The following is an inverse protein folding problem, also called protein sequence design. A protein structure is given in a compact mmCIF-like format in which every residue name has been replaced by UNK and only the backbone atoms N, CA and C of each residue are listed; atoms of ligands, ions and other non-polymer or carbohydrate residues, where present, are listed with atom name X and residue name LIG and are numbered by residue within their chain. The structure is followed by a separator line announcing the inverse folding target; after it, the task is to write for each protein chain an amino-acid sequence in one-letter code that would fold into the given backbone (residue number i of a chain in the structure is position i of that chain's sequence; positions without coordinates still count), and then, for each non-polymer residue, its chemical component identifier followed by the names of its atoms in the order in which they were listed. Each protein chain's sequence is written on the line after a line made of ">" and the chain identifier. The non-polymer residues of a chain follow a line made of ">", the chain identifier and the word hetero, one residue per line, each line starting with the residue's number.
data_IF_882768844767
#
_entry.id   IF_882768844767
#
_cell.length_a   1.000
_cell.length_b   1.000
_cell.length_c   1.000
_cell.angle_alpha   90.00
_cell.angle_beta   90.00
_cell.angle_gamma   90.00
#
_symmetry.space_group_name_H-M   'P 1'
#
loop_
_entity.id
_entity.type
_entity.pdbx_description
1 polymer ?
#
# COMPACT_ATOMS: atom_id res chain seq x y z
N UNK A 1 -13.43 -28.72 -54.03
CA UNK A 1 -12.65 -28.38 -52.81
C UNK A 1 -12.51 -26.77 -53.12
N UNK A 2 -12.70 -26.33 -51.94
CA UNK A 2 -13.28 -24.98 -51.53
C UNK A 2 -12.10 -23.87 -51.88
N UNK A 3 -12.22 -22.86 -52.70
CA UNK A 3 -11.28 -21.52 -52.91
C UNK A 3 -11.14 -20.65 -51.86
N UNK A 4 -9.92 -20.22 -51.44
CA UNK A 4 -9.86 -19.06 -50.42
C UNK A 4 -11.20 -18.16 -50.96
N UNK A 5 -11.40 -17.40 -49.53
CA UNK A 5 -12.21 -16.00 -49.78
C UNK A 5 -11.81 -15.16 -48.61
N UNK A 6 -11.09 -14.30 -48.83
CA UNK A 6 -10.32 -13.27 -48.13
C UNK A 6 -11.65 -12.34 -48.18
N UNK A 7 -12.08 -11.86 -46.98
CA UNK A 7 -13.23 -10.95 -47.00
C UNK A 7 -12.80 -9.81 -45.64
N UNK A 8 -12.24 -9.02 -45.52
CA UNK A 8 -12.57 -7.20 -45.38
C UNK A 8 -12.84 -7.01 -44.24
N UNK A 9 -12.21 -6.20 -43.54
CA UNK A 9 -12.75 -4.85 -42.65
C UNK A 9 -13.59 -5.02 -41.46
N UNK A 10 -12.48 -5.29 -40.32
CA UNK A 10 -12.64 -4.82 -39.02
C UNK A 10 -13.02 -3.25 -39.18
N UNK A 11 -13.90 -2.86 -38.90
CA UNK A 11 -14.46 -1.10 -39.01
C UNK A 11 -14.07 -0.35 -37.93
N UNK A 12 -13.73 0.77 -38.55
CA UNK A 12 -12.99 1.86 -37.96
C UNK A 12 -14.26 2.90 -36.25
N UNK A 13 -15.14 1.60 -36.14
CA UNK A 13 -15.99 2.17 -35.20
C UNK A 13 -15.54 2.00 -33.45
N UNK A 14 -14.61 1.00 -33.11
CA UNK A 14 -14.43 0.86 -31.57
C UNK A 14 -13.47 2.24 -31.34
N UNK A 15 -12.56 3.06 -32.21
CA UNK A 15 -11.94 4.65 -31.75
C UNK A 15 -12.81 5.42 -31.31
N UNK A 16 -14.45 5.64 -31.71
CA UNK A 16 -14.90 6.66 -30.85
C UNK A 16 -15.26 6.38 -29.87
N UNK A 17 -15.56 5.38 -29.26
CA UNK A 17 -15.70 5.05 -28.00
C UNK A 17 -14.95 5.10 -26.67
N UNK A 18 -13.77 4.90 -27.19
CA UNK A 18 -12.59 4.74 -26.38
C UNK A 18 -12.35 6.08 -25.90
N UNK A 19 -12.16 7.30 -27.09
CA UNK A 19 -12.17 9.10 -26.52
C UNK A 19 -12.99 9.56 -26.00
N UNK A 20 -14.18 9.55 -25.49
CA UNK A 20 -15.09 10.07 -24.62
C UNK A 20 -14.61 9.23 -22.60
N UNK A 21 -14.75 8.12 -23.06
CA UNK A 21 -13.81 7.27 -21.59
C UNK A 21 -12.81 7.52 -21.54
N UNK A 22 -11.60 8.20 -22.53
CA UNK A 22 -10.10 8.82 -22.13
C UNK A 22 -10.19 9.54 -21.60
N UNK A 23 -11.62 10.81 -22.11
CA UNK A 23 -11.13 12.46 -21.52
C UNK A 23 -11.94 12.13 -20.05
N UNK A 24 -13.07 11.00 -19.67
CA UNK A 24 -13.98 11.13 -18.41
C UNK A 24 -12.84 10.49 -17.41
N UNK A 25 -12.01 9.35 -17.92
CA UNK A 25 -10.66 9.24 -17.53
C UNK A 25 -9.62 10.08 -16.98
N UNK A 26 -9.46 10.79 -17.65
CA UNK A 26 -8.26 11.90 -17.89
C UNK A 26 -8.56 12.72 -16.78
N UNK A 27 -10.01 13.56 -16.89
CA UNK A 27 -10.73 14.36 -15.77
C UNK A 27 -10.45 13.54 -14.66
N UNK A 28 -11.19 12.65 -14.13
CA UNK A 28 -11.09 11.63 -12.88
C UNK A 28 -9.65 11.76 -12.13
N UNK A 29 -8.73 11.61 -13.18
CA UNK A 29 -7.51 11.66 -12.73
C UNK A 29 -6.98 13.39 -12.06
N UNK A 30 -6.93 13.92 -13.23
CA UNK A 30 -6.59 15.12 -12.92
C UNK A 30 -7.43 15.71 -11.13
N UNK A 31 -8.76 15.64 -10.83
CA UNK A 31 -9.47 15.82 -10.10
C UNK A 31 -8.94 14.90 -8.81
N UNK A 32 -8.17 13.72 -8.61
CA UNK A 32 -8.28 12.67 -8.18
C UNK A 32 -6.65 13.98 -7.58
N UNK A 33 -5.43 13.74 -8.61
CA UNK A 33 -4.54 15.18 -8.10
C UNK A 33 -4.39 15.87 -7.35
N UNK A 34 -5.24 16.73 -7.71
CA UNK A 34 -5.81 17.81 -7.28
C UNK A 34 -6.09 18.11 -5.85
N UNK A 35 -7.21 16.53 -5.09
CA UNK A 35 -7.77 16.26 -4.28
C UNK A 35 -6.67 15.80 -3.68
N UNK A 36 -5.72 15.14 -4.10
CA UNK A 36 -4.75 14.58 -3.10
C UNK A 36 -3.36 15.27 -2.45
N UNK A 37 -3.15 16.43 -3.66
CA UNK A 37 -2.18 17.76 -3.53
C UNK A 37 -3.26 18.49 -1.99
N UNK A 38 -4.39 18.84 -2.33
CA UNK A 38 -5.23 19.46 -1.24
C UNK A 38 -4.81 18.76 0.14
N UNK A 39 -5.16 17.40 -0.17
CA UNK A 39 -4.89 16.41 1.35
C UNK A 39 -3.26 16.46 2.01
N UNK A 40 -2.68 16.92 0.61
CA UNK A 40 -1.17 16.48 1.41
C UNK A 40 -0.68 18.29 2.00
N UNK A 41 -1.12 19.27 1.56
CA UNK A 41 -0.93 20.40 2.01
C UNK A 41 -2.00 20.85 3.25
N UNK A 42 -3.09 20.07 2.98
CA UNK A 42 -3.92 20.30 4.89
C UNK A 42 -3.13 19.36 5.75
N UNK A 43 -2.55 17.96 5.35
CA UNK A 43 -1.95 17.25 6.33
C UNK A 43 -0.44 18.24 6.37
N UNK A 44 0.33 19.01 5.83
CA UNK A 44 1.34 19.56 6.16
C UNK A 44 0.95 20.52 6.65
N UNK A 45 -0.08 21.47 6.89
CA UNK A 45 -0.30 22.55 7.59
C UNK A 45 -0.82 22.19 8.99
N UNK A 46 -1.61 20.66 9.16
CA UNK A 46 -2.09 20.40 10.32
C UNK A 46 -0.61 19.92 11.27
N UNK A 47 0.04 19.61 10.42
CA UNK A 47 1.37 18.99 10.85
C UNK A 47 2.55 20.45 11.74
N UNK A 48 2.31 21.20 10.57
CA UNK A 48 3.34 22.49 10.97
C UNK A 48 2.38 22.81 12.44
N UNK A 49 1.30 23.36 12.61
CA UNK A 49 0.53 23.35 14.05
C UNK A 49 0.93 22.86 14.81
N UNK A 50 0.72 21.53 14.67
CA UNK A 50 1.02 20.38 15.84
C UNK A 50 1.79 20.20 16.75
N UNK A 51 2.22 20.17 17.88
CA UNK A 51 2.76 19.90 19.26
C UNK A 51 3.61 18.64 18.33
N UNK A 52 4.42 18.47 17.89
CA UNK A 52 5.94 17.74 17.77
C UNK A 52 6.65 17.27 18.86
N UNK A 53 7.32 16.24 18.47
CA UNK A 53 8.38 15.35 19.61
C UNK A 53 9.55 16.16 18.87
N UNK A 54 10.33 16.35 20.28
CA UNK A 54 11.53 16.64 19.89
C UNK A 54 12.57 15.52 20.27
N UNK A 55 12.83 14.59 19.83
CA UNK A 55 14.08 13.82 20.19
C UNK A 55 15.24 14.13 20.93
N UNK A 56 15.65 14.61 21.94
CA UNK A 56 17.14 14.95 22.42
C UNK A 56 18.37 14.35 22.15
N UNK A 57 18.81 15.09 21.26
CA UNK A 57 20.37 14.37 21.12
C UNK A 57 20.33 13.68 19.88
N UNK A 58 19.33 13.73 19.02
CA UNK A 58 18.87 13.51 17.42
C UNK A 58 19.52 14.92 17.18
N UNK A 59 20.77 14.77 16.42
CA UNK A 59 20.88 16.17 15.50
C UNK A 59 20.59 16.74 14.68
N UNK A 60 19.95 17.84 14.16
CA UNK A 60 19.27 18.03 12.87
C UNK A 60 19.99 18.12 11.39
N UNK A 61 20.59 17.27 11.09
CA UNK A 61 20.75 17.11 9.87
C UNK A 61 20.00 15.92 9.43
N UNK A 62 19.29 16.56 8.36
CA UNK A 62 18.57 15.71 7.42
C UNK A 62 19.92 14.76 6.97
N UNK A 63 19.80 13.62 6.83
CA UNK A 63 20.56 12.81 6.28
C UNK A 63 20.14 12.18 4.75
N UNK A 64 20.95 12.18 3.92
CA UNK A 64 20.83 11.85 2.16
C UNK A 64 19.76 10.75 2.34
N UNK A 65 19.48 9.63 3.26
CA UNK A 65 18.41 8.54 3.85
C UNK A 65 17.25 8.70 3.83
N UNK A 66 17.25 10.72 4.47
CA UNK A 66 15.69 11.18 4.64
C UNK A 66 15.25 11.55 3.71
N UNK A 67 16.01 12.86 3.01
CA UNK A 67 15.72 13.49 1.66
C UNK A 67 15.35 12.06 0.46
N UNK A 68 16.30 10.91 0.66
CA UNK A 68 15.85 9.69 -0.13
C UNK A 68 14.88 9.19 0.03
N UNK A 69 14.16 8.75 1.42
CA UNK A 69 13.05 8.75 2.42
C UNK A 69 11.66 9.20 1.76
N UNK A 70 11.89 10.52 1.78
CA UNK A 70 10.82 11.99 1.26
C UNK A 70 10.83 11.28 -0.54
N UNK A 71 11.71 11.10 -1.21
CA UNK A 71 11.61 11.08 -2.78
C UNK A 71 11.29 9.93 -3.13
N UNK A 72 11.34 8.85 -1.87
CA UNK A 72 10.92 7.09 -2.10
C UNK A 72 9.55 6.82 -2.63
N UNK A 73 8.96 7.78 -2.54
CA UNK A 73 7.62 7.47 -3.19
C UNK A 73 8.24 6.71 -5.24
N UNK A 74 9.23 7.29 -5.00
CA UNK A 74 9.77 6.83 -6.55
C UNK A 74 10.80 5.70 -6.26
N UNK A 75 11.20 5.42 -5.12
CA UNK A 75 11.99 4.11 -5.37
C UNK A 75 11.90 2.79 -4.23
N UNK A 76 11.34 2.17 -4.87
CA UNK A 76 10.35 1.05 -3.72
C UNK A 76 11.78 0.61 -2.72
N UNK A 77 13.10 0.18 -3.09
CA UNK A 77 13.78 -0.44 -1.83
C UNK A 77 13.94 0.70 -0.61
N UNK A 78 13.81 2.09 -0.64
CA UNK A 78 13.80 3.03 0.57
C UNK A 78 12.38 2.98 1.75
N UNK A 79 11.36 2.60 0.97
CA UNK A 79 10.38 2.18 1.75
C UNK A 79 9.91 0.83 2.28
N UNK A 80 10.90 0.13 1.94
CA UNK A 80 11.27 -1.36 2.52
C UNK A 80 11.94 -1.30 3.70
N UNK A 81 13.08 0.07 3.78
CA UNK A 81 14.18 -0.28 4.83
C UNK A 81 12.96 0.52 5.45
N UNK A 82 12.16 1.56 5.49
CA UNK A 82 11.57 1.83 7.40
C UNK A 82 10.44 1.07 7.54
N UNK A 83 9.56 0.22 6.35
CA UNK A 83 9.23 -0.46 6.99
C UNK A 83 9.94 -2.09 7.94
N UNK A 84 10.64 -2.50 7.65
CA UNK A 84 11.73 -3.25 7.97
C UNK A 84 12.35 -2.77 8.90
N UNK A 85 12.68 -1.78 9.31
CA UNK A 85 12.59 -1.29 10.69
C UNK A 85 11.73 -1.03 11.73
N UNK A 86 10.52 -0.84 11.28
CA UNK A 86 9.11 -0.84 11.93
C UNK A 86 8.73 -2.01 12.43
N UNK A 87 9.09 -3.25 11.12
CA UNK A 87 8.90 -3.99 11.49
C UNK A 87 9.93 -5.40 12.33
N UNK A 88 10.92 -4.91 12.62
CA UNK A 88 12.07 -5.50 14.04
C UNK A 88 11.50 -4.52 14.93
N UNK A 89 11.42 -3.35 15.27
CA UNK A 89 10.96 -2.92 16.62
C UNK A 89 9.74 -3.64 17.07
N UNK A 90 9.22 -3.87 16.16
CA UNK A 90 7.56 -4.81 16.66
C UNK A 90 8.13 -5.69 17.19
N UNK A 91 8.60 -6.63 16.66
CA UNK A 91 8.67 -7.98 16.35
C UNK A 91 9.63 -8.08 17.76
N UNK A 92 10.05 -7.51 18.44
CA UNK A 92 11.32 -6.92 19.75
C UNK A 92 10.01 -7.15 20.64
N UNK A 93 9.44 -6.20 20.45
CA UNK A 93 8.73 -5.21 21.62
C UNK A 93 7.30 -6.64 21.76
N UNK A 94 6.67 -7.13 21.27
CA UNK A 94 5.90 -8.02 21.03
C UNK A 94 6.68 -9.48 21.95
N UNK A 95 7.73 -10.00 21.42
CA UNK A 95 8.84 -10.87 21.96
C UNK A 95 8.81 -10.69 23.71
N UNK A 96 8.70 -9.27 23.98
CA UNK A 96 8.90 -8.92 25.73
C UNK A 96 7.34 -9.18 26.07
N UNK A 97 6.48 -9.01 25.95
CA UNK A 97 5.22 -9.60 26.20
C UNK A 97 4.70 -8.43 27.51
N UNK A 98 5.14 -7.05 27.23
CA UNK A 98 4.93 -6.39 28.14
C UNK A 98 3.22 -5.26 27.46
N UNK A 99 2.05 -5.66 27.62
CA UNK A 99 1.51 -4.63 27.08
C UNK A 99 1.29 -3.41 27.63
N UNK A 100 1.55 -3.11 28.60
CA UNK A 100 1.79 -1.86 28.95
C UNK A 100 2.83 -0.67 28.32
N UNK A 101 4.10 -1.67 27.88
CA UNK A 101 5.07 -0.75 26.82
C UNK A 101 4.56 -0.56 25.39
N UNK A 102 3.82 -2.04 25.27
CA UNK A 102 3.54 -1.86 23.64
C UNK A 102 2.67 -0.61 23.67
N UNK A 103 1.70 -0.29 24.46
CA UNK A 103 0.70 0.79 24.72
C UNK A 103 1.21 2.00 24.60
N UNK A 104 2.79 2.30 24.53
CA UNK A 104 3.46 3.79 24.89
C UNK A 104 4.73 3.50 23.40
N UNK A 105 4.85 2.40 23.01
CA UNK A 105 5.45 2.22 21.86
C UNK A 105 5.85 2.83 20.82
N UNK A 106 4.99 4.32 20.73
CA UNK A 106 4.79 4.47 19.53
C UNK A 106 6.27 6.00 19.84
N UNK A 107 6.15 6.31 20.92
CA UNK A 107 7.35 7.03 21.37
C UNK A 107 8.44 7.03 21.00
N UNK A 108 9.10 5.54 21.79
CA UNK A 108 10.17 4.94 21.92
C UNK A 108 10.30 4.70 20.31
N UNK A 109 9.80 3.98 19.01
CA UNK A 109 9.24 3.97 17.64
C UNK A 109 10.18 5.10 16.53
N UNK A 110 9.41 6.60 17.24
CA UNK A 110 10.20 7.75 16.57
C UNK A 110 11.10 8.12 17.09
N UNK A 111 11.84 7.56 18.61
CA UNK A 111 13.15 7.89 18.76
C UNK A 111 13.83 7.12 17.94
N UNK A 112 13.93 5.77 17.74
CA UNK A 112 14.51 4.86 17.37
C UNK A 112 14.48 5.54 15.60
N UNK A 113 13.73 5.38 15.45
CA UNK A 113 13.21 5.92 13.78
C UNK A 113 14.21 7.43 13.42
N UNK A 114 14.36 8.38 14.36
CA UNK A 114 15.04 9.39 14.19
C UNK A 114 16.25 9.50 14.33
N UNK A 115 16.57 8.50 15.57
CA UNK A 115 18.40 8.44 15.33
C UNK A 115 18.96 7.56 14.79
N UNK A 116 17.93 6.34 13.86
CA UNK A 116 18.40 5.65 12.48
C UNK A 116 19.00 6.59 11.48
N UNK A 117 17.96 7.79 11.25
CA UNK A 117 18.05 8.85 10.51
C UNK A 117 16.92 8.54 9.29
N UNK A 118 16.07 7.70 9.84
CA UNK A 118 14.79 7.16 8.87
C UNK A 118 13.72 8.30 9.18
N UNK A 119 13.66 9.54 10.58
CA UNK A 119 12.66 10.50 10.37
C UNK A 119 13.44 11.75 11.03
N UNK A 120 12.87 13.03 10.16
CA UNK A 120 13.85 14.02 10.67
C UNK A 120 13.25 14.43 12.52
N UNK A 121 13.81 14.83 13.02
CA UNK A 121 13.83 15.59 14.32
C UNK A 121 12.37 16.60 14.50
N UNK A 122 12.27 16.68 14.82
CA UNK A 122 10.70 17.03 14.75
C UNK A 122 9.92 17.33 13.87
N UNK A 123 9.60 15.98 13.55
CA UNK A 123 8.65 15.80 12.26
C UNK A 123 7.45 15.07 12.50
N UNK A 124 7.26 14.43 13.71
CA UNK A 124 6.10 13.31 13.88
C UNK A 124 5.42 14.35 15.33
N UNK A 125 4.25 14.56 14.85
CA UNK A 125 2.96 14.72 15.60
C UNK A 125 2.69 14.15 17.09
N UNK A 126 2.45 14.44 18.37
CA UNK A 126 1.36 13.42 19.64
C UNK A 126 0.41 12.85 19.12
N UNK A 127 -0.57 13.23 17.71
CA UNK A 127 -0.95 12.34 17.62
C UNK A 127 -0.60 11.44 16.74
N UNK A 128 0.04 11.24 16.20
CA UNK A 128 0.71 10.14 15.02
C UNK A 128 1.32 9.12 16.15
N UNK A 129 2.13 9.42 17.18
CA UNK A 129 2.60 8.66 17.65
C UNK A 129 1.26 7.92 18.67
N UNK A 130 0.53 8.47 19.36
CA UNK A 130 -0.84 7.98 19.95
C UNK A 130 -1.59 6.83 18.74
N UNK A 131 -1.76 7.08 17.43
CA UNK A 131 -2.18 6.66 16.48
C UNK A 131 -1.25 5.42 16.32
N UNK A 132 -0.09 5.33 16.00
CA UNK A 132 0.69 4.21 16.12
C UNK A 132 0.31 3.36 17.16
N UNK A 133 0.84 4.05 18.53
CA UNK A 133 0.87 3.15 19.89
C UNK A 133 -0.67 2.26 19.62
N UNK A 134 -1.97 2.51 19.11
CA UNK A 134 -3.48 2.26 19.36
C UNK A 134 -3.30 1.01 17.86
N UNK A 135 -2.47 1.12 16.61
CA UNK A 135 -2.61 0.03 15.93
C UNK A 135 -1.60 -0.75 16.54
N UNK A 136 -0.50 -0.90 17.18
CA UNK A 136 0.85 -1.57 18.07
C UNK A 136 -0.26 -2.26 18.87
N UNK A 137 -1.07 -1.83 19.76
CA UNK A 137 -1.45 -2.22 20.88
C UNK A 137 -3.02 -3.39 20.00
N UNK A 138 -3.44 -3.21 19.01
CA UNK A 138 -4.07 -3.88 18.41
C UNK A 138 -3.44 -5.09 17.70
N UNK A 139 -2.68 -5.21 17.45
CA UNK A 139 -1.87 -6.20 16.81
C UNK A 139 -1.49 -6.84 17.42
N UNK A 140 -0.42 -6.37 18.75
CA UNK A 140 -0.39 -7.32 19.85
C UNK A 140 -1.68 -8.32 20.45
N UNK A 141 -2.51 -7.75 20.74
CA UNK A 141 -3.87 -8.36 21.32
C UNK A 141 -4.00 -9.47 20.37
N UNK A 142 -4.21 -9.19 19.21
CA UNK A 142 -4.29 -10.54 18.34
C UNK A 142 -3.12 -11.46 17.85
N UNK A 143 -1.88 -11.17 18.13
CA UNK A 143 -0.41 -11.57 18.48
C UNK A 143 -0.76 -12.67 19.84
N UNK A 144 -0.99 -12.32 20.85
CA UNK A 144 -1.34 -12.67 21.86
C UNK A 144 -2.35 -14.07 21.99
N UNK A 145 -3.37 -13.93 21.06
CA UNK A 145 -4.35 -14.71 20.62
C UNK A 145 -3.76 -15.50 19.53
N UNK A 146 -3.19 -15.55 18.73
CA UNK A 146 -2.58 -16.47 17.78
C UNK A 146 -1.77 -17.22 18.09
N UNK A 147 -0.89 -16.48 19.47
CA UNK A 147 0.27 -17.54 19.54
C UNK A 147 -0.27 -18.56 20.41
N UNK A 148 -1.35 -19.14 21.06
CA UNK A 148 -2.61 -19.72 21.59
C UNK A 148 -2.88 -20.83 20.89
N UNK A 149 -2.98 -19.98 19.79
CA UNK A 149 -3.94 -20.84 18.89
C UNK A 149 -2.98 -21.80 18.41
N UNK A 150 -2.83 -23.39 18.60
CA UNK A 150 -2.08 -24.43 17.78
C UNK A 150 -2.80 -24.78 15.96
N UNK A 151 -3.77 -24.25 16.15
CA UNK A 151 -4.48 -24.54 14.51
C UNK A 151 -3.76 -23.69 13.72
N UNK A 152 -3.17 -23.04 13.42
CA UNK A 152 -2.35 -21.42 13.17
C UNK A 152 -1.14 -21.81 13.10
N UNK A 153 -0.29 -21.83 11.58
CA UNK A 153 1.02 -21.22 12.00
C UNK A 153 1.45 -20.79 12.96
N UNK A 154 2.48 -20.22 13.90
CA UNK A 154 2.61 -19.38 14.59
C UNK A 154 3.67 -18.14 13.63
N UNK A 155 4.63 -18.65 12.92
CA UNK A 155 5.71 -18.09 12.00
C UNK A 155 4.87 -17.18 11.31
N UNK A 156 3.57 -18.10 10.10
CA UNK A 156 2.96 -17.35 9.39
C UNK A 156 2.29 -16.59 9.81
N UNK A 157 1.38 -16.38 10.77
CA UNK A 157 0.47 -15.81 11.80
C UNK A 157 0.88 -13.97 12.27
N UNK A 158 2.76 -14.83 13.16
CA UNK A 158 2.79 -13.39 13.05
C UNK A 158 3.60 -12.77 12.12
N UNK A 159 3.93 -13.26 10.81
CA UNK A 159 4.66 -12.56 9.88
C UNK A 159 3.35 -11.38 9.35
N UNK A 160 2.15 -12.49 9.23
CA UNK A 160 0.68 -11.59 8.97
C UNK A 160 0.87 -10.10 9.86
N UNK A 161 1.08 -10.35 11.28
CA UNK A 161 0.92 -9.40 12.25
C UNK A 161 2.21 -8.32 12.12
N UNK A 162 3.08 -8.58 11.58
CA UNK A 162 4.02 -8.41 11.57
C UNK A 162 4.13 -7.14 10.36
N UNK A 163 4.11 -7.18 9.38
CA UNK A 163 3.94 -6.98 8.14
C UNK A 163 3.09 -5.87 7.70
N UNK A 164 1.51 -6.65 7.95
CA UNK A 164 0.47 -5.56 8.50
C UNK A 164 0.74 -4.17 9.09
N UNK A 165 1.07 -4.37 10.44
CA UNK A 165 1.36 -3.27 11.36
C UNK A 165 2.92 -2.16 10.90
N UNK A 166 3.68 -3.18 10.25
CA UNK A 166 4.34 -2.03 9.46
C UNK A 166 4.21 -1.31 8.88
N UNK A 167 3.24 -1.63 7.85
CA UNK A 167 2.38 -1.16 6.90
C UNK A 167 2.09 0.25 6.89
N UNK A 168 1.06 -0.35 8.17
CA UNK A 168 -0.12 0.67 8.62
C UNK A 168 0.91 1.60 9.13
N UNK A 169 1.72 1.30 10.25
CA UNK A 169 2.50 2.47 10.98
C UNK A 169 3.38 3.03 9.78
N UNK A 170 3.93 2.80 9.14
CA UNK A 170 4.66 3.90 7.90
C UNK A 170 3.82 4.30 7.34
N UNK A 171 2.60 4.15 6.83
CA UNK A 171 1.64 5.08 6.36
C UNK A 171 1.02 6.16 7.08
N UNK A 172 1.36 6.02 8.58
CA UNK A 172 0.85 7.11 9.53
C UNK A 172 2.10 8.43 9.20
N UNK A 173 2.98 7.82 8.99
CA UNK A 173 4.09 8.86 9.06
C UNK A 173 4.57 8.87 8.22
N UNK A 174 4.29 8.51 6.88
CA UNK A 174 4.31 9.12 5.32
C UNK A 174 3.22 9.35 4.76
N UNK A 175 2.94 10.17 3.79
CA UNK A 175 2.37 10.63 3.32
C UNK A 175 1.98 9.90 1.36
N UNK A 176 0.74 9.68 1.51
CA UNK A 176 0.74 8.55 -0.17
C UNK A 176 -0.37 9.23 -0.67
N UNK A 177 -1.22 10.59 -0.27
CA UNK A 177 -2.72 10.92 -1.19
C UNK A 177 -2.19 10.46 -2.34
N UNK A 178 -0.90 11.07 -3.15
CA UNK A 178 -0.35 10.98 -4.65
C UNK A 178 -0.63 9.70 -5.36
N UNK A 179 -0.01 8.82 -4.33
CA UNK A 179 0.00 7.69 -4.60
C UNK A 179 -1.44 6.82 -4.82
N UNK A 180 -2.19 7.54 -3.76
CA UNK A 180 -3.01 6.72 -3.69
C UNK A 180 -4.40 7.21 -5.08
N UNK A 181 -4.11 8.44 -4.89
CA UNK A 181 -5.10 8.72 -6.56
C UNK A 181 -4.40 8.00 -7.65
N UNK A 182 -3.31 8.12 -7.72
CA UNK A 182 -2.83 7.42 -8.77
C UNK A 182 -3.18 6.19 -8.93
N UNK A 183 -2.73 5.26 -7.78
CA UNK A 183 -3.48 3.34 -7.89
C UNK A 183 -5.15 3.71 -8.39
N UNK A 184 -5.57 4.41 -7.73
CA UNK A 184 -7.28 4.66 -8.11
C UNK A 184 -7.64 4.78 -9.65
N UNK A 185 -6.83 6.09 -10.17
CA UNK A 185 -7.04 6.41 -11.55
C UNK A 185 -6.02 4.77 -12.47
N UNK A 186 -5.42 4.19 -12.59
CA UNK A 186 -4.65 3.34 -12.90
C UNK A 186 -5.99 2.19 -13.01
N UNK A 187 -6.58 1.96 -11.66
CA UNK A 187 -7.91 0.48 -11.72
C UNK A 187 -8.61 1.06 -12.18
N UNK A 188 -9.32 2.23 -12.40
CA UNK A 188 -10.00 3.22 -13.55
C UNK A 188 -10.02 2.16 -14.59
N UNK A 189 -8.56 2.60 -14.42
CA UNK A 189 -8.39 2.73 -16.08
C UNK A 189 -8.08 1.02 -16.54
N UNK A 190 -7.39 0.17 -16.13
CA UNK A 190 -7.33 -1.22 -16.66
C UNK A 190 -9.07 -2.21 -16.12
N UNK A 191 -9.61 -1.86 -15.44
CA UNK A 191 -10.60 -1.91 -15.16
C UNK A 191 -11.81 -1.94 -16.67
N UNK A 192 -11.33 -0.79 -17.01
CA UNK A 192 -12.20 -0.37 -18.43
C UNK A 192 -11.11 -1.16 -20.05
N UNK A 193 -10.20 -1.37 -19.52
CA UNK A 193 -9.27 -1.89 -20.79
C UNK A 193 -9.40 -3.35 -20.39
N UNK A 194 -9.58 -4.13 -19.58
CA UNK A 194 -9.43 -5.53 -19.41
C UNK A 194 -10.79 -6.27 -19.16
N UNK A 195 -11.44 -6.71 -20.33
CA UNK A 195 -12.81 -7.38 -19.99
C UNK A 195 -12.69 -8.64 -18.88
N UNK A 196 -13.24 -8.39 -17.25
CA UNK A 196 -13.44 -9.22 -16.53
C UNK A 196 -13.53 -11.25 -16.95
N UNK A 197 -14.03 -11.21 -18.00
CA UNK A 197 -14.13 -12.25 -18.98
C UNK A 197 -13.28 -12.78 -19.37
N UNK A 198 -12.17 -12.15 -19.40
CA UNK A 198 -10.67 -12.49 -20.20
C UNK A 198 -10.02 -13.17 -19.55
N UNK A 199 -10.02 -13.20 -18.24
CA UNK A 199 -9.62 -13.90 -17.44
C UNK A 199 -10.58 -15.37 -17.47
N UNK A 200 -9.80 -16.62 -17.44
CA UNK A 200 -10.76 -17.77 -17.39
C UNK A 200 -10.93 -18.50 -16.32
N UNK A 201 -10.45 -17.95 -15.36
CA UNK A 201 -10.54 -18.91 -13.79
C UNK A 201 -10.83 -17.99 -12.77
N UNK A 202 -11.45 -16.57 -12.89
CA UNK A 202 -11.55 -15.68 -11.54
C UNK A 202 -13.04 -15.47 -11.36
N UNK A 203 -13.70 -15.45 -10.12
CA UNK A 203 -14.79 -14.84 -9.89
C UNK A 203 -14.76 -12.96 -9.73
N UNK A 204 -15.79 -12.46 -10.40
CA UNK A 204 -16.06 -11.19 -10.35
C UNK A 204 -15.23 -10.32 -8.90
N UNK A 205 -15.40 -10.45 -7.57
CA UNK A 205 -14.71 -10.60 -6.35
C UNK A 205 -13.20 -10.71 -6.39
N UNK A 206 -12.94 -11.62 -7.11
CA UNK A 206 -11.43 -11.94 -7.00
C UNK A 206 -10.74 -11.37 -8.25
N UNK A 207 -11.44 -11.08 -9.25
CA UNK A 207 -10.71 -10.51 -10.20
C UNK A 207 -10.59 -8.99 -9.46
N UNK A 208 -11.44 -8.44 -8.98
CA UNK A 208 -10.93 -6.63 -8.43
C UNK A 208 -9.57 -6.60 -7.03
N UNK A 209 -9.48 -7.69 -6.46
CA UNK A 209 -8.85 -7.59 -5.80
C UNK A 209 -7.21 -8.61 -6.52
N UNK A 210 -7.16 -9.30 -7.52
CA UNK A 210 -5.91 -9.32 -8.28
C UNK A 210 -5.81 -8.59 -9.25
N UNK A 211 -6.75 -7.59 -9.56
CA UNK A 211 -5.94 -6.22 -10.55
C UNK A 211 -5.46 -5.26 -9.81
N UNK A 212 -5.79 -5.35 -8.26
CA UNK A 212 -5.52 -4.35 -7.63
C UNK A 212 -3.63 -4.69 -7.08
N UNK A 213 -4.09 -6.17 -6.84
CA UNK A 213 -2.36 -6.83 -6.64
C UNK A 213 -1.79 -6.55 -7.84
N UNK A 214 -1.84 -6.58 -9.00
CA UNK A 214 -1.65 -6.07 -9.92
C UNK A 214 -0.64 -5.32 -10.37
N UNK A 215 -1.80 -4.05 -10.40
CA UNK A 215 -1.59 -2.34 -10.23
C UNK A 215 0.02 -2.56 -9.41
N UNK A 216 -0.50 -2.83 -8.42
CA UNK A 216 0.61 -2.78 -7.08
C UNK A 216 2.14 -3.37 -7.29
N UNK A 217 2.40 -4.34 -7.70
CA UNK A 217 3.43 -4.78 -8.04
C UNK A 217 4.16 -5.02 -9.68
N UNK A 218 2.84 -4.37 -10.44
CA UNK A 218 3.44 -3.85 -12.07
C UNK A 218 4.13 -2.47 -12.18
N UNK A 219 3.23 -1.46 -11.68
CA UNK A 219 3.61 -0.07 -11.43
C UNK A 219 3.90 0.39 -9.99
N UNK A 220 3.25 0.13 -9.02
CA UNK A 220 3.94 0.55 -7.45
C UNK A 220 5.28 -0.34 -7.48
N UNK A 221 5.26 -1.26 -8.01
CA UNK A 221 6.71 -1.84 -7.50
C UNK A 221 6.63 -2.57 -6.22
N UNK A 222 5.24 -2.73 -5.45
CA UNK A 222 4.76 -2.94 -4.32
C UNK A 222 5.26 -3.86 -3.45
N UNK A 223 5.66 -4.53 -2.48
CA UNK A 223 6.00 -5.29 -2.03
C UNK A 223 4.61 -6.35 -1.49
N UNK A 224 4.83 -7.29 -1.08
CA UNK A 224 3.79 -8.44 -0.30
C UNK A 224 3.18 -8.30 0.72
N UNK A 225 3.92 -7.56 1.16
CA UNK A 225 3.43 -6.68 2.90
C UNK A 225 2.77 -5.53 2.34
N UNK A 226 2.95 -4.54 1.66
CA UNK A 226 2.13 -3.49 1.50
C UNK A 226 0.81 -3.36 0.43
N UNK A 227 1.05 -5.22 -0.17
CA UNK A 227 -0.24 -5.20 -1.40
C UNK A 227 -1.35 -5.85 0.01
N UNK A 228 -0.72 -6.37 1.32
CA UNK A 228 -1.84 -7.30 2.24
C UNK A 228 -2.36 -6.24 2.98
N UNK A 229 -1.47 -5.41 3.60
CA UNK A 229 -1.83 -4.28 3.93
C UNK A 229 -3.13 -3.80 3.71
N UNK A 230 -2.78 -3.28 2.13
CA UNK A 230 -3.83 -2.44 1.03
C UNK A 230 -5.44 -3.12 0.74
N UNK A 231 -4.85 -4.64 0.76
CA UNK A 231 -6.06 -4.89 0.35
C UNK A 231 -7.01 -5.41 1.73
N UNK A 232 -6.44 -5.84 2.96
CA UNK A 232 -7.13 -5.42 4.28
C UNK A 232 -8.02 -4.12 4.50
N UNK A 233 -7.53 -3.29 4.24
CA UNK A 233 -8.00 -1.70 4.38
C UNK A 233 -9.10 -1.69 3.09
N UNK A 234 -8.55 -2.04 2.06
CA UNK A 234 -9.97 -1.50 1.14
C UNK A 234 -11.22 -2.43 1.14
N UNK A 235 -10.93 -3.99 1.76
CA UNK A 235 -12.01 -4.49 2.17
C UNK A 235 -12.57 -4.32 3.60
N UNK A 236 -11.85 -3.34 4.60
CA UNK A 236 -12.35 -3.41 5.69
C UNK A 236 -12.18 -4.30 6.82
N UNK A 237 -11.58 -5.13 6.58
CA UNK A 237 -10.77 -6.20 7.50
C UNK A 237 -9.64 -5.42 8.10
N UNK A 238 -9.67 -5.91 9.59
CA UNK A 238 -8.77 -5.55 10.55
C UNK A 238 -8.45 -6.54 11.72
N UNK A 239 -6.91 -6.43 12.29
CA UNK A 239 -7.22 -7.23 13.21
C UNK A 239 -7.93 -7.17 14.55
N UNK A 240 -8.76 -6.39 14.32
CA UNK A 240 -9.90 -6.31 15.92
C UNK A 240 -10.77 -7.34 15.08
N UNK A 241 -11.12 -8.08 13.91
CA UNK A 241 -11.96 -9.07 14.00
C UNK A 241 -11.43 -10.20 13.13
N UNK A 242 -10.42 -11.38 14.34
CA UNK A 242 -9.54 -11.97 14.18
C UNK A 242 -9.89 -12.86 13.27
N UNK A 243 -11.00 -13.78 13.15
CA UNK A 243 -11.32 -14.70 12.50
C UNK A 243 -11.47 -14.00 11.20
N UNK A 244 -11.86 -12.93 10.68
CA UNK A 244 -12.11 -12.53 9.27
C UNK A 244 -10.35 -12.01 8.87
N UNK A 245 -9.73 -11.70 9.73
CA UNK A 245 -8.63 -11.22 9.71
C UNK A 245 -7.68 -12.56 8.93
N UNK A 246 -7.82 -13.97 9.73
CA UNK A 246 -6.90 -15.08 9.60
C UNK A 246 -7.19 -15.47 8.00
N UNK A 247 -8.74 -15.22 8.09
CA UNK A 247 -9.25 -15.84 6.88
C UNK A 247 -8.68 -14.90 5.73
N UNK A 248 -8.83 -14.01 5.57
CA UNK A 248 -8.68 -13.03 4.50
C UNK A 248 -7.27 -13.00 4.10
N UNK A 249 -6.22 -13.33 5.44
CA UNK A 249 -5.01 -13.48 5.17
C UNK A 249 -4.65 -14.62 4.61
N UNK A 250 -5.22 -15.61 4.79
CA UNK A 250 -5.52 -17.20 3.82
C UNK A 250 -5.88 -17.04 2.48
N UNK A 251 -6.37 -16.16 2.08
CA UNK A 251 -7.47 -16.18 0.60
C UNK A 251 -6.17 -14.94 -0.20
N UNK A 252 -5.24 -14.16 0.63
CA UNK A 252 -4.53 -13.23 0.31
C UNK A 252 -3.33 -14.31 -0.25
N UNK A 253 -2.83 -15.21 0.45
CA UNK A 253 -1.63 -15.88 0.32
C UNK A 253 -2.16 -17.10 -0.92
N UNK A 254 -3.43 -17.15 -0.76
CA UNK A 254 -3.84 -18.05 -2.38
C UNK A 254 -3.65 -17.48 -3.32
N UNK A 255 -4.16 -15.89 -3.42
CA UNK A 255 -4.54 -15.47 -4.49
C UNK A 255 -3.58 -14.43 -4.78
N UNK A 256 -2.12 -14.40 -4.22
CA UNK A 256 -0.88 -14.40 -4.94
C UNK A 256 0.00 -15.39 -5.46
N UNK A 257 -0.62 -16.34 -5.30
CA UNK A 257 0.15 -17.32 -6.17
C UNK A 257 -0.73 -17.85 -7.22
N UNK A 258 -1.70 -17.18 -7.34
CA UNK A 258 -2.93 -17.77 -8.42
C UNK A 258 -1.79 -17.25 -9.77
N UNK A 259 -2.97 -18.11 -10.70
CA UNK A 259 -2.31 -17.80 -12.58
C UNK A 259 -3.37 -16.28 -13.00
N UNK A 260 -4.33 -16.34 -12.34
CA UNK A 260 -5.00 -15.07 -12.45
C UNK A 260 -4.38 -13.57 -12.27
N UNK A 261 -3.62 -13.47 -10.92
CA UNK A 261 -2.78 -12.64 -10.55
C UNK A 261 -1.37 -12.41 -11.81
N UNK A 262 -0.87 -13.54 -11.94
CA UNK A 262 0.27 -13.70 -12.98
C UNK A 262 -0.27 -12.94 -14.56
N UNK A 263 -1.18 -13.24 -14.60
CA UNK A 263 -1.84 -12.58 -15.82
C UNK A 263 -2.10 -11.59 -15.89
N UNK A 264 -3.13 -10.83 -15.05
CA UNK A 264 -3.19 -9.53 -15.15
C UNK A 264 -1.95 -8.63 -15.06
N UNK A 265 -0.98 -9.29 -13.99
CA UNK A 265 0.52 -8.41 -13.81
C UNK A 265 0.90 -8.41 -14.85
N UNK A 266 1.46 -9.27 -16.17
CA UNK A 266 1.61 -9.46 -17.08
C UNK A 266 1.10 -8.54 -18.52
N UNK A 267 -0.66 -8.48 -17.97
CA UNK A 267 -1.33 -7.48 -18.90
C UNK A 267 -0.86 -6.28 -18.60
N UNK A 268 -0.92 -5.51 -17.15
CA UNK A 268 -0.76 -4.54 -16.93
C UNK A 268 0.65 -3.87 -17.13
N UNK A 269 1.86 -5.09 -16.77
CA UNK A 269 2.94 -4.54 -17.25
C UNK A 269 3.37 -4.02 -18.46
N UNK A 270 2.73 -4.91 -19.34
CA UNK A 270 2.75 -4.64 -20.86
C UNK A 270 2.19 -3.54 -21.39
N UNK A 271 0.94 -3.12 -20.80
CA UNK A 271 -0.18 -1.86 -20.97
C UNK A 271 0.52 -0.67 -20.25
N UNK A 272 1.27 -0.70 -19.21
CA UNK A 272 1.12 0.22 -17.87
C UNK A 272 2.30 1.57 -18.49
N UNK A 273 3.11 1.02 -19.90
CA UNK A 273 4.20 2.38 -19.82
C UNK A 273 3.53 3.33 -19.73
N UNK A 274 2.15 4.07 -20.39
CA UNK A 274 2.14 5.21 -20.43
C UNK A 274 1.43 5.82 -19.17
N UNK A 275 1.21 4.88 -18.41
CA UNK A 275 0.89 5.11 -16.66
C UNK A 275 1.98 5.50 -15.56
N UNK A 276 3.39 4.46 -16.38
CA UNK A 276 4.28 5.04 -15.34
C UNK A 276 4.88 6.40 -16.00
N UNK A 277 4.64 6.90 -16.94
CA UNK A 277 4.70 8.28 -17.84
C UNK A 277 3.95 8.96 -16.46
N UNK A 278 2.89 8.89 -17.04
CA UNK A 278 2.09 10.24 -15.54
C UNK A 278 2.27 9.80 -14.68
N UNK A 279 2.68 8.65 -13.90
CA UNK A 279 3.16 8.61 -12.31
C UNK A 279 4.22 9.60 -12.27
N UNK A 280 5.38 9.35 -13.32
CA UNK A 280 6.37 10.38 -13.06
C UNK A 280 5.87 11.91 -13.47
N UNK A 281 5.17 11.72 -14.44
CA UNK A 281 4.85 13.74 -14.22
C UNK A 281 3.77 14.09 -12.65
N UNK A 282 3.36 13.05 -12.21
CA UNK A 282 2.56 13.46 -10.56
C UNK A 282 3.84 13.59 -9.54
N UNK A 283 4.83 13.21 -9.90
CA UNK A 283 6.32 12.95 -8.59
C UNK A 283 6.75 14.44 -8.91
N UNK A 284 6.55 14.88 -10.13
CA UNK A 284 7.79 16.36 -10.89
C UNK A 284 6.60 17.50 -10.09
#
# INVERSE_FOLDING_TARGET
>A
MMTLTLANSVKIDDNIRIMPELNQIGAHLRAGVICAQRQSDERQQILSQADKINVVGAGGMLTAAYEQLRNAAENTEEHLLLQNAIRRFFKQSFIVRDEALVRKSGEELVVELTFAGYLPNDSVSRSQIKEISKLATAHYKAYEKLIVDRSINLDRSSAWLLETLSVLVANVLVDHAVDHAFIDFAYEYFETAIPRDALQSTSADEYGAALYVAIQQALMKSDVATVRAGLLVRYGTSVESLEAFVEFNRKIDKMLRSTSVEELRRVVDRQGAPLRVIRHMMET
#
